data_IF_869734445045
#
_entry.id   IF_869734445045
#
_cell.length_a   1.000
_cell.length_b   1.000
_cell.length_c   1.000
_cell.angle_alpha   90.00
_cell.angle_beta   90.00
_cell.angle_gamma   90.00
#
_symmetry.space_group_name_H-M   'P 1'
#
loop_
_entity.id
_entity.type
_entity.pdbx_description
1 polymer ?
#
# COMPACT_ATOMS: atom_id res chain seq x y z
N UNK A 1 -24.65 9.63 -19.51
CA UNK A 1 -25.10 8.88 -20.51
C UNK A 1 -26.51 7.50 -20.04
N UNK A 2 -27.63 7.69 -21.08
CA UNK A 2 -28.81 6.74 -20.84
C UNK A 2 -27.97 5.36 -20.72
N UNK A 3 -27.96 4.45 -19.37
CA UNK A 3 -28.27 2.70 -20.16
C UNK A 3 -29.07 2.47 -20.47
N UNK A 4 -28.74 1.30 -21.26
CA UNK A 4 -29.57 0.15 -22.65
C UNK A 4 -29.85 -0.78 -21.69
N UNK A 5 -31.25 -1.74 -21.32
CA UNK A 5 -31.13 -2.89 -20.84
C UNK A 5 -30.80 -4.04 -21.76
N UNK A 6 -30.07 -4.69 -21.85
CA UNK A 6 -29.00 -5.97 -22.42
C UNK A 6 -29.31 -6.99 -21.46
N UNK A 7 -30.85 -7.25 -21.24
CA UNK A 7 -30.78 -8.91 -20.44
C UNK A 7 -30.87 -8.79 -19.16
N UNK A 8 -31.36 -10.05 -18.29
CA UNK A 8 -31.26 -10.37 -17.26
C UNK A 8 -31.26 -12.22 -17.15
N UNK A 9 -30.24 -12.20 -15.99
CA UNK A 9 -30.16 -13.60 -15.60
C UNK A 9 -29.82 -14.10 -14.85
N UNK A 10 -30.78 -14.55 -14.12
CA UNK A 10 -31.16 -15.77 -12.55
C UNK A 10 -31.61 -14.19 -12.10
N UNK A 11 -32.57 -13.43 -12.40
CA UNK A 11 -33.08 -12.12 -11.94
C UNK A 11 -32.03 -10.94 -11.91
N UNK A 12 -31.34 -10.83 -12.25
CA UNK A 12 -30.31 -9.72 -12.43
C UNK A 12 -30.34 -9.13 -13.49
N UNK A 13 -30.59 -7.68 -13.92
CA UNK A 13 -31.31 -6.91 -15.08
C UNK A 13 -29.83 -6.22 -15.12
N UNK A 14 -29.34 -6.42 -16.30
CA UNK A 14 -28.45 -5.83 -16.94
C UNK A 14 -28.06 -4.40 -17.68
N UNK A 15 -28.09 -3.12 -17.76
CA UNK A 15 -27.94 -2.63 -18.51
C UNK A 15 -26.14 -1.61 -18.61
N UNK A 16 -26.17 -1.34 -19.86
CA UNK A 16 -24.72 -0.82 -20.42
C UNK A 16 -25.03 0.42 -21.47
N UNK A 17 -24.14 1.47 -21.08
CA UNK A 17 -23.67 2.49 -21.79
C UNK A 17 -22.53 2.83 -21.87
N UNK A 18 -22.20 2.93 -23.51
CA UNK A 18 -20.52 3.52 -23.59
C UNK A 18 -20.06 4.47 -23.02
N UNK A 19 -18.73 4.44 -22.52
CA UNK A 19 -18.29 5.79 -22.03
C UNK A 19 -17.38 6.41 -23.22
N UNK A 20 -17.46 7.59 -23.33
CA UNK A 20 -16.10 7.75 -24.39
C UNK A 20 -15.37 8.57 -23.65
N UNK A 21 -14.09 8.59 -23.56
CA UNK A 21 -13.00 8.73 -22.73
C UNK A 21 -12.16 9.96 -23.23
N UNK A 22 -11.70 11.23 -22.84
CA UNK A 22 -10.87 11.92 -23.62
C UNK A 22 -9.87 11.27 -22.81
N UNK A 23 -8.47 11.41 -24.17
CA UNK A 23 -7.24 11.19 -24.13
C UNK A 23 -6.58 12.16 -23.10
N UNK A 24 -6.97 13.49 -22.83
CA UNK A 24 -6.10 14.44 -21.92
C UNK A 24 -6.65 14.09 -20.30
N UNK A 25 -7.98 13.05 -20.36
CA UNK A 25 -8.27 12.94 -18.65
C UNK A 25 -7.57 11.50 -18.04
N UNK A 26 -7.21 11.28 -16.88
CA UNK A 26 -6.64 10.39 -16.35
C UNK A 26 -7.73 9.55 -15.40
N UNK A 27 -8.14 10.03 -15.00
CA UNK A 27 -9.18 9.47 -14.39
C UNK A 27 -10.81 10.12 -14.55
N UNK A 28 -11.40 8.96 -14.63
CA UNK A 28 -12.97 9.45 -14.74
C UNK A 28 -13.59 9.10 -13.46
N UNK A 29 -14.42 10.07 -13.06
CA UNK A 29 -15.38 9.92 -11.78
C UNK A 29 -17.05 9.84 -12.34
N UNK A 30 -17.87 8.93 -11.71
CA UNK A 30 -19.05 8.62 -12.17
C UNK A 30 -20.10 8.05 -11.01
N UNK A 31 -20.71 8.24 -11.08
CA UNK A 31 -22.30 7.63 -10.23
C UNK A 31 -23.31 7.17 -11.06
N UNK A 32 -24.23 6.77 -10.16
CA UNK A 32 -25.53 5.91 -11.39
C UNK A 32 -26.67 6.98 -10.71
N UNK A 33 -27.57 7.27 -11.72
CA UNK A 33 -29.23 7.55 -11.60
C UNK A 33 -29.77 7.32 -11.54
N UNK A 34 -30.67 6.39 -10.80
CA UNK A 34 -32.05 5.72 -11.29
C UNK A 34 -33.13 6.31 -11.23
N UNK A 35 -33.95 6.52 -12.21
CA UNK A 35 -35.61 7.04 -12.16
C UNK A 35 -36.07 5.74 -12.00
N UNK A 36 -37.44 6.15 -11.31
CA UNK A 36 -38.17 5.33 -11.06
C UNK A 36 -39.13 5.64 -12.13
N UNK A 37 -40.08 5.25 -12.85
CA UNK A 37 -41.00 5.44 -13.37
C UNK A 37 -42.44 4.58 -12.91
N UNK A 38 -43.66 5.42 -13.04
CA UNK A 38 -44.79 4.46 -13.39
C UNK A 38 -45.15 3.54 -14.59
N UNK A 39 -46.39 3.11 -14.57
CA UNK A 39 -47.08 2.45 -15.80
C UNK A 39 -46.97 3.38 -17.06
N UNK A 40 -47.23 4.80 -16.81
CA UNK A 40 -47.02 5.92 -17.85
C UNK A 40 -45.86 6.23 -18.41
N UNK A 41 -44.42 5.89 -17.64
CA UNK A 41 -43.31 6.55 -18.14
C UNK A 41 -42.89 7.66 -17.22
N UNK A 42 -44.10 8.29 -15.91
CA UNK A 42 -43.69 9.59 -15.71
C UNK A 42 -42.28 8.53 -13.93
N UNK A 43 -41.33 9.33 -13.95
CA UNK A 43 -41.19 9.51 -13.01
C UNK A 43 -41.74 9.94 -11.74
N UNK A 44 -41.62 8.86 -11.04
CA UNK A 44 -41.88 9.08 -9.49
C UNK A 44 -41.19 9.20 -8.34
N UNK A 45 -39.66 8.23 -8.69
CA UNK A 45 -38.61 8.87 -7.65
C UNK A 45 -37.31 8.93 -8.33
N UNK A 46 -36.55 9.26 -7.53
CA UNK A 46 -34.72 9.26 -8.23
C UNK A 46 -33.98 8.80 -7.19
N UNK A 47 -33.31 7.95 -7.37
CA UNK A 47 -32.55 7.48 -6.44
C UNK A 47 -30.84 7.46 -6.95
N UNK A 48 -29.81 8.03 -6.30
CA UNK A 48 -28.66 7.93 -6.88
C UNK A 48 -27.61 7.20 -6.21
N UNK A 49 -26.94 6.48 -6.74
CA UNK A 49 -26.03 5.22 -6.49
C UNK A 49 -24.73 5.99 -6.59
N UNK A 50 -23.70 5.44 -4.99
CA UNK A 50 -22.00 6.27 -5.65
C UNK A 50 -21.27 5.17 -4.55
N UNK A 51 -20.66 5.16 -4.12
CA UNK A 51 -18.83 4.60 -3.31
C UNK A 51 -19.97 4.19 -2.18
N UNK A 52 -21.07 4.67 -1.41
CA UNK A 52 -21.22 4.80 -0.28
C UNK A 52 -22.95 4.17 -0.21
N UNK A 53 -23.12 3.83 -1.26
CA UNK A 53 -24.58 3.09 -1.48
C UNK A 53 -25.65 4.44 -2.16
N UNK A 54 -26.97 4.11 -2.14
CA UNK A 54 -28.23 4.54 -2.11
C UNK A 54 -27.80 5.64 -1.33
N UNK A 55 -28.48 6.69 -2.63
CA UNK A 55 -29.34 8.03 -1.62
C UNK A 55 -30.32 8.54 -2.17
N UNK A 56 -31.28 9.56 -2.10
CA UNK A 56 -31.74 10.70 -2.77
C UNK A 56 -31.35 11.78 -3.09
N UNK A 57 -29.87 12.03 -2.04
CA UNK A 57 -29.75 13.30 -2.94
C UNK A 57 -28.26 13.32 -4.04
N UNK A 58 -27.59 13.90 -4.55
CA UNK A 58 -26.40 13.47 -5.44
C UNK A 58 -25.28 13.29 -4.78
N UNK A 59 -24.38 12.46 -4.86
CA UNK A 59 -22.88 12.24 -4.25
C UNK A 59 -22.36 13.14 -4.29
N UNK A 60 -21.21 13.85 -3.55
CA UNK A 60 -20.25 14.61 -3.62
C UNK A 60 -19.10 13.66 -4.70
N UNK A 61 -18.65 14.58 -5.00
CA UNK A 61 -17.20 14.24 -5.63
C UNK A 61 -16.64 12.95 -5.67
N UNK A 62 -16.22 13.61 -3.93
CA UNK A 62 -15.37 12.69 -3.06
C UNK A 62 -16.09 10.87 -2.81
N UNK A 63 -17.36 11.19 -3.33
CA UNK A 63 -18.35 9.78 -3.04
C UNK A 63 -18.56 9.03 -4.52
N UNK A 64 -18.29 9.69 -5.56
CA UNK A 64 -18.45 8.78 -6.87
C UNK A 64 -17.18 7.60 -6.96
N UNK A 65 -17.43 6.91 -7.80
CA UNK A 65 -16.96 6.11 -8.18
C UNK A 65 -15.70 6.50 -9.51
N UNK A 66 -14.87 5.91 -9.10
CA UNK A 66 -13.11 6.43 -10.01
C UNK A 66 -12.65 5.13 -11.19
N UNK A 67 -12.48 5.90 -12.35
CA UNK A 67 -12.19 4.94 -12.55
C UNK A 67 -10.93 5.32 -13.95
N UNK A 68 -9.74 5.18 -13.09
CA UNK A 68 -8.32 5.17 -14.40
C UNK A 68 -8.35 4.73 -15.65
N UNK A 69 -8.22 6.04 -16.79
CA UNK A 69 -8.83 5.72 -18.06
C UNK A 69 -7.37 5.22 -18.81
N UNK A 70 -6.24 5.42 -17.87
CA UNK A 70 -4.94 5.09 -18.63
C UNK A 70 -4.13 4.67 -17.90
N UNK A 71 -3.33 3.64 -17.90
CA UNK A 71 -2.57 3.39 -16.95
C UNK A 71 -1.30 3.74 -16.65
N UNK A 72 -1.03 4.62 -15.88
CA UNK A 72 -0.59 6.21 -15.86
C UNK A 72 1.17 5.02 -14.77
N UNK A 73 0.68 4.11 -14.36
CA UNK A 73 1.87 3.48 -13.72
C UNK A 73 2.59 2.86 -13.97
N UNK A 74 4.22 3.31 -13.69
CA UNK A 74 5.49 2.37 -14.41
C UNK A 74 5.18 0.86 -14.70
N UNK A 75 5.71 0.82 -15.53
CA UNK A 75 5.63 -1.17 -15.52
C UNK A 75 6.25 -1.74 -14.73
N UNK A 76 7.27 -1.52 -14.17
CA UNK A 76 8.30 -2.07 -12.84
C UNK A 76 7.15 -2.18 -11.54
N UNK A 77 6.34 -1.07 -11.51
CA UNK A 77 5.58 -1.47 -10.35
C UNK A 77 4.37 -2.34 -10.72
N UNK A 78 3.94 -2.47 -11.42
CA UNK A 78 2.74 -2.75 -11.57
C UNK A 78 2.96 -4.83 -11.67
N UNK A 79 4.17 -5.24 -11.72
CA UNK A 79 4.93 -6.12 -12.36
C UNK A 79 5.87 -6.37 -11.13
N UNK A 80 5.49 -5.68 -9.87
CA UNK A 80 6.29 -5.96 -8.88
C UNK A 80 6.25 -7.01 -7.80
N UNK A 81 6.84 -8.21 -7.05
CA UNK A 81 6.33 -8.53 -5.84
C UNK A 81 7.45 -8.15 -5.00
N UNK A 82 6.51 -7.19 -4.11
CA UNK A 82 7.25 -6.53 -3.22
C UNK A 82 7.36 -7.39 -2.43
N UNK A 83 8.37 -7.35 -0.91
CA UNK A 83 8.85 -7.22 -0.01
C UNK A 83 9.03 -6.52 1.01
N UNK A 84 7.95 -6.43 2.28
CA UNK A 84 7.86 -5.33 2.99
C UNK A 84 8.70 -5.25 3.91
N UNK A 85 9.84 -4.82 4.95
CA UNK A 85 10.92 -5.11 5.60
C UNK A 85 10.39 -3.71 6.95
N UNK A 86 10.43 -4.36 7.79
CA UNK A 86 10.75 -3.05 9.38
C UNK A 86 12.09 -3.11 9.64
N UNK A 87 12.93 -2.25 9.50
CA UNK A 87 14.57 -2.36 9.75
C UNK A 87 15.15 -2.97 10.57
N UNK A 88 14.63 -2.42 11.60
CA UNK A 88 14.70 -2.85 13.11
C UNK A 88 14.69 -4.09 13.62
N UNK A 89 13.97 -4.87 13.00
CA UNK A 89 13.44 -5.96 13.36
C UNK A 89 13.79 -7.28 12.29
N UNK A 90 15.01 -6.79 11.63
CA UNK A 90 15.03 -7.46 10.01
C UNK A 90 16.14 -8.55 10.06
N UNK A 91 17.11 -7.68 10.11
CA UNK A 91 19.12 -7.90 9.91
C UNK A 91 19.91 -7.34 10.62
N UNK A 92 20.74 -7.23 11.26
CA UNK A 92 21.68 -6.32 11.98
C UNK A 92 23.16 -6.88 11.21
N UNK A 93 24.02 -5.90 10.58
CA UNK A 93 25.35 -6.38 10.19
C UNK A 93 26.35 -6.67 10.91
N UNK A 94 26.00 -5.90 12.26
CA UNK A 94 26.78 -5.92 13.57
C UNK A 94 26.49 -7.08 14.25
N UNK A 95 25.49 -8.01 14.10
CA UNK A 95 24.79 -9.07 15.14
C UNK A 95 23.48 -9.02 15.02
N UNK A 96 22.83 -9.41 15.68
CA UNK A 96 21.12 -9.46 16.13
C UNK A 96 21.50 -9.45 17.62
N UNK A 97 20.48 -8.59 18.13
CA UNK A 97 19.69 -8.83 19.51
C UNK A 97 18.92 -9.70 19.75
N UNK A 98 18.72 -10.38 21.24
CA UNK A 98 17.73 -11.20 21.62
C UNK A 98 16.89 -9.94 22.07
N UNK A 99 15.18 -10.26 21.89
CA UNK A 99 14.31 -9.70 22.55
C UNK A 99 14.78 -9.20 24.13
N UNK A 100 15.59 -9.70 25.04
CA UNK A 100 15.70 -9.44 26.19
C UNK A 100 17.09 -8.04 26.23
N UNK A 101 17.84 -8.05 25.02
CA UNK A 101 18.63 -6.80 24.62
C UNK A 101 19.84 -7.52 24.67
N UNK A 102 19.85 -8.95 24.62
CA UNK A 102 21.77 -9.25 24.88
C UNK A 102 21.75 -9.73 23.20
N UNK A 103 23.26 -8.84 22.90
CA UNK A 103 23.11 -9.12 21.53
C UNK A 103 24.05 -10.80 21.04
N UNK A 104 23.38 -10.73 20.00
CA UNK A 104 23.42 -12.54 19.03
C UNK A 104 24.17 -12.06 18.24
N UNK A 105 25.91 -12.61 18.17
CA UNK A 105 26.70 -12.44 16.93
C UNK A 105 26.33 -13.52 15.79
N UNK A 106 25.29 -13.09 15.08
CA UNK A 106 25.14 -13.72 14.07
C UNK A 106 24.44 -12.85 12.26
N UNK A 107 24.77 -12.83 11.63
CA UNK A 107 24.10 -12.33 10.20
C UNK A 107 22.58 -13.08 10.34
N UNK A 108 22.17 -13.80 11.15
CA UNK A 108 20.74 -14.06 10.90
C UNK A 108 19.77 -13.56 11.04
N UNK A 109 18.24 -13.75 10.62
CA UNK A 109 17.82 -13.02 10.39
C UNK A 109 16.93 -13.36 12.55
N UNK A 110 16.24 -11.99 12.78
CA UNK A 110 16.07 -12.06 14.24
C UNK A 110 15.40 -13.16 14.96
N UNK A 111 15.91 -13.97 15.47
CA UNK A 111 14.78 -15.10 16.14
C UNK A 111 14.28 -14.83 17.51
N UNK A 112 12.75 -14.09 17.56
CA UNK A 112 12.65 -14.20 18.72
C UNK A 112 12.18 -15.65 19.72
N UNK A 113 13.30 -15.59 20.67
CA UNK A 113 12.90 -16.90 21.23
C UNK A 113 11.79 -16.58 22.22
N UNK A 114 11.29 -18.17 22.40
CA UNK A 114 9.50 -17.79 22.86
C UNK A 114 9.24 -16.54 23.25
N UNK A 115 7.30 -16.74 22.99
CA UNK A 115 6.83 -15.80 21.95
C UNK A 115 6.06 -15.25 23.30
N UNK A 116 7.03 -14.88 24.60
CA UNK A 116 6.98 -13.77 25.26
C UNK A 116 6.49 -12.42 24.22
N UNK A 117 5.28 -11.99 24.79
CA UNK A 117 4.94 -10.23 24.80
C UNK A 117 5.63 -9.34 24.75
N UNK A 118 6.88 -9.18 23.98
CA UNK A 118 7.69 -8.11 24.24
C UNK A 118 6.96 -6.88 23.38
N UNK A 119 6.60 -5.88 23.78
CA UNK A 119 6.19 -4.44 23.10
C UNK A 119 7.38 -4.26 22.15
N UNK A 120 7.27 -5.30 20.92
CA UNK A 120 8.10 -4.50 20.07
C UNK A 120 8.20 -3.51 19.13
N UNK A 121 6.52 -2.79 19.36
CA UNK A 121 6.81 -1.36 19.56
C UNK A 121 7.79 -0.37 19.51
N UNK A 122 8.18 -0.69 21.00
CA UNK A 122 9.44 0.42 22.10
C UNK A 122 10.41 -0.46 21.76
N UNK A 123 10.74 -1.84 21.77
CA UNK A 123 12.17 -2.04 21.85
C UNK A 123 12.91 -2.32 20.51
N UNK A 124 13.89 -1.74 20.46
CA UNK A 124 14.92 -1.50 19.81
C UNK A 124 15.67 -3.19 19.48
N UNK A 125 15.67 -3.91 18.94
CA UNK A 125 15.87 -5.57 17.80
C UNK A 125 17.64 -5.40 17.05
N UNK A 126 18.10 -3.87 16.35
CA UNK A 126 19.36 -3.58 16.39
C UNK A 126 19.59 -4.03 14.66
N UNK A 127 18.66 -4.02 14.06
CA UNK A 127 18.56 -4.33 12.70
C UNK A 127 19.07 -3.03 12.28
N UNK A 128 19.58 -3.05 10.74
CA UNK A 128 20.04 -2.16 9.99
C UNK A 128 20.40 -2.08 8.70
N UNK A 129 20.60 -1.05 7.67
CA UNK A 129 20.56 -1.56 6.51
C UNK A 129 21.60 -1.77 5.67
N UNK A 130 22.66 -2.01 6.80
CA UNK A 130 23.62 -3.32 6.08
C UNK A 130 23.18 -4.65 6.36
N UNK A 131 22.65 -4.79 7.42
CA UNK A 131 21.77 -5.92 7.57
C UNK A 131 21.10 -5.93 6.34
N UNK A 132 20.24 -5.43 5.93
CA UNK A 132 19.15 -5.46 4.80
C UNK A 132 20.15 -5.61 3.93
N UNK A 133 20.86 -5.22 3.61
CA UNK A 133 21.91 -5.02 2.21
C UNK A 133 21.98 -6.78 2.00
N UNK A 134 22.62 -7.50 3.13
CA UNK A 134 23.24 -8.77 3.71
C UNK A 134 22.01 -9.62 3.04
N UNK A 135 20.79 -9.52 3.20
CA UNK A 135 19.77 -10.17 3.35
C UNK A 135 18.73 -10.28 1.50
N UNK A 136 19.05 -9.43 0.40
CA UNK A 136 18.75 -9.26 -0.52
C UNK A 136 19.06 -10.42 -1.57
N UNK A 137 19.77 -11.59 -1.31
CA UNK A 137 19.68 -12.61 -2.08
C UNK A 137 18.73 -13.28 -1.53
N UNK A 138 18.55 -13.75 -0.33
CA UNK A 138 17.39 -14.28 0.16
C UNK A 138 15.58 -14.08 0.17
N UNK A 139 15.86 -12.35 0.23
CA UNK A 139 14.59 -11.68 -0.59
C UNK A 139 14.17 -12.56 -2.44
N UNK A 140 15.03 -11.76 -2.98
CA UNK A 140 15.28 -12.35 -4.41
C UNK A 140 14.80 -14.02 -4.34
N UNK A 141 15.40 -14.98 -3.87
CA UNK A 141 15.39 -16.21 -4.13
C UNK A 141 14.09 -16.97 -3.34
N UNK A 142 13.02 -15.80 -2.87
CA UNK A 142 11.70 -15.84 -2.48
C UNK A 142 11.18 -15.63 -3.92
N UNK A 143 11.48 -14.86 -4.90
CA UNK A 143 10.52 -14.21 -6.13
C UNK A 143 10.61 -13.12 -5.55
N UNK A 144 10.97 -12.13 -4.86
CA UNK A 144 10.37 -10.81 -4.39
C UNK A 144 11.82 -9.68 -5.55
N UNK A 145 11.39 -8.85 -6.23
CA UNK A 145 12.16 -7.95 -6.54
C UNK A 145 12.34 -6.87 -6.39
N UNK A 146 11.04 -6.43 -5.52
CA UNK A 146 11.21 -4.82 -4.89
C UNK A 146 10.81 -4.92 -3.44
N UNK A 147 11.74 -3.82 -2.85
CA UNK A 147 11.97 -3.82 -1.35
C UNK A 147 11.06 -2.54 -0.98
N UNK A 148 10.25 -2.60 -0.05
CA UNK A 148 9.49 -1.73 0.78
C UNK A 148 9.76 -1.45 2.28
N UNK A 149 10.22 -0.24 2.45
CA UNK A 149 11.06 -0.34 3.70
C UNK A 149 10.17 0.71 4.99
N UNK A 150 9.53 0.35 6.44
CA UNK A 150 9.21 1.52 6.85
C UNK A 150 9.75 2.31 7.17
N UNK A 151 9.80 4.04 7.59
CA UNK A 151 10.51 4.85 7.96
C UNK A 151 11.90 4.33 8.55
N UNK A 152 12.64 5.21 7.37
CA UNK A 152 14.46 5.05 8.04
C UNK A 152 14.92 6.46 8.42
N UNK A 153 14.05 7.54 8.72
CA UNK A 153 14.98 8.57 8.59
C UNK A 153 14.97 8.74 10.26
N UNK A 154 15.91 9.84 10.69
CA UNK A 154 16.23 10.23 11.96
C UNK A 154 14.70 10.51 12.80
N UNK A 155 14.12 9.41 13.77
CA UNK A 155 13.00 9.80 14.49
C UNK A 155 13.66 9.16 16.25
N UNK A 156 12.41 9.88 16.95
CA UNK A 156 13.02 9.24 18.48
C UNK A 156 12.45 7.87 19.10
N UNK A 157 11.20 7.60 18.14
CA UNK A 157 10.82 6.22 18.30
C UNK A 157 11.57 5.12 17.41
N UNK A 158 11.22 3.96 17.76
CA UNK A 158 11.65 2.60 16.82
C UNK A 158 11.25 2.39 15.64
N UNK A 159 9.52 2.67 15.60
CA UNK A 159 9.35 2.74 14.31
C UNK A 159 9.42 3.47 12.75
N UNK A 160 10.24 5.12 13.64
CA UNK A 160 10.40 6.08 12.61
C UNK A 160 9.05 6.74 12.17
N UNK A 161 8.32 6.49 12.24
CA UNK A 161 7.02 7.37 11.47
C UNK A 161 6.88 8.88 11.72
N UNK A 162 7.24 8.96 13.42
CA UNK A 162 7.83 10.48 14.16
C UNK A 162 9.11 11.22 13.38
N UNK A 163 9.07 11.18 11.91
CA UNK A 163 9.93 11.77 11.74
C UNK A 163 10.38 12.87 11.89
N UNK A 164 11.83 13.22 12.62
CA UNK A 164 12.27 14.61 13.08
C UNK A 164 13.10 15.02 11.83
N UNK A 165 14.00 14.26 11.08
CA UNK A 165 14.99 14.93 9.58
C UNK A 165 14.82 14.13 8.65
N UNK A 166 14.28 14.42 7.26
CA UNK A 166 14.03 13.53 6.27
C UNK A 166 15.58 13.48 5.10
N UNK A 167 16.47 14.61 5.74
CA UNK A 167 17.98 14.24 5.47
C UNK A 167 18.71 13.60 5.41
N UNK A 168 18.35 12.44 6.96
CA UNK A 168 19.10 12.09 7.59
C UNK A 168 18.44 10.73 7.98
N UNK A 169 19.27 10.06 7.47
CA UNK A 169 19.20 8.08 7.99
C UNK A 169 19.38 8.15 9.09
N UNK A 170 18.22 7.18 10.00
CA UNK A 170 18.70 7.22 11.71
C UNK A 170 20.13 6.54 11.92
N UNK A 171 21.02 7.11 12.74
CA UNK A 171 21.99 6.63 12.83
C UNK A 171 22.12 5.07 13.34
N UNK A 172 21.25 4.48 14.40
CA UNK A 172 21.07 2.98 14.54
C UNK A 172 20.73 2.29 13.27
N UNK A 173 20.23 3.03 12.43
CA UNK A 173 19.92 2.27 10.52
C UNK A 173 21.70 2.06 9.94
N UNK A 174 22.81 2.70 10.47
CA UNK A 174 23.96 3.37 9.81
C UNK A 174 24.21 4.36 9.35
N UNK A 175 23.49 5.30 9.49
CA UNK A 175 23.21 6.58 8.26
C UNK A 175 23.09 6.54 6.81
N UNK A 176 23.67 8.06 6.11
CA UNK A 176 23.29 7.92 5.25
C UNK A 176 24.18 7.18 4.58
N UNK A 177 25.33 6.68 4.79
CA UNK A 177 26.19 5.99 4.48
C UNK A 177 25.62 4.13 3.73
N UNK A 178 25.24 3.89 5.02
CA UNK A 178 24.49 2.44 4.59
C UNK A 178 23.35 2.68 4.00
N UNK A 179 22.86 3.45 3.68
CA UNK A 179 21.83 3.59 2.67
C UNK A 179 22.23 3.97 1.37
N UNK A 180 23.41 4.45 0.90
CA UNK A 180 24.39 4.42 -0.39
C UNK A 180 24.73 3.15 -0.70
N UNK A 181 25.18 2.60 0.50
CA UNK A 181 25.56 0.85 -0.02
C UNK A 181 24.54 0.30 -0.10
N UNK A 182 23.02 0.10 0.72
CA UNK A 182 22.20 -0.55 0.04
C UNK A 182 21.65 -0.22 -1.77
N UNK A 183 21.85 0.87 -1.60
CA UNK A 183 21.73 1.68 -3.48
C UNK A 183 22.16 0.74 -3.99
N UNK A 184 23.34 0.01 -3.81
CA UNK A 184 24.55 -0.33 -4.65
C UNK A 184 24.44 -1.46 -4.91
N UNK A 185 23.84 -2.49 -4.23
CA UNK A 185 24.12 -3.79 -4.42
C UNK A 185 22.21 -4.06 -4.41
N UNK A 186 21.46 -3.13 -4.40
CA UNK A 186 20.23 -3.69 -4.95
C UNK A 186 19.93 -3.39 -6.33
#
# INVERSE_FOLDING_TARGET
>A
NPMTYTGSCFGIHRFEAPLVADKSQNLLTYYFKIALTDKEGNVTDVVWYSSLGMSREPPLMQHCYALELFNTHPQWAIDSIVYQIFPDKFASSSGTFNVDGTRVETDAPIKTKDFEFVNLDETHCGGDLDGVAAMLPYIRGLGCDTIYMTPIFKAPSVHKFDTEDYDMVDPHFGGNGALKRLRTVA
#
